data_IF_273618161449
#
_entry.id   IF_273618161449
#
_cell.length_a   1.000
_cell.length_b   1.000
_cell.length_c   1.000
_cell.angle_alpha   90.00
_cell.angle_beta   90.00
_cell.angle_gamma   90.00
#
_symmetry.space_group_name_H-M   'P 1'
#
loop_
_entity.id
_entity.type
_entity.pdbx_description
1 polymer ?
#
# COMPACT_ATOMS: atom_id res chain seq x y z
N UNK A 1 4.67 17.81 -14.44
CA UNK A 1 3.98 16.33 -14.54
C UNK A 1 4.55 15.05 -13.27
N UNK A 2 3.68 14.69 -12.12
CA UNK A 2 3.87 13.68 -11.37
C UNK A 2 4.55 12.67 -12.15
N UNK A 3 5.57 12.28 -11.59
CA UNK A 3 6.15 10.99 -12.36
C UNK A 3 5.28 9.33 -12.33
N UNK A 4 4.34 9.82 -11.39
CA UNK A 4 3.02 8.24 -11.24
C UNK A 4 1.86 8.63 -12.07
N UNK A 5 2.02 10.15 -12.89
CA UNK A 5 1.28 10.55 -14.19
C UNK A 5 1.93 10.05 -15.50
N UNK A 6 3.32 9.53 -15.20
CA UNK A 6 3.82 9.64 -16.59
C UNK A 6 3.58 8.66 -17.60
N UNK A 7 3.83 8.68 -19.29
CA UNK A 7 3.31 7.25 -19.55
C UNK A 7 3.51 6.13 -19.22
N UNK A 8 4.83 5.41 -19.04
CA UNK A 8 4.87 4.40 -18.64
C UNK A 8 4.09 4.04 -17.00
N UNK A 9 3.76 4.88 -16.38
CA UNK A 9 3.36 4.71 -14.77
C UNK A 9 2.13 4.30 -15.47
N UNK A 10 1.45 5.05 -16.46
CA UNK A 10 -0.08 4.71 -16.62
C UNK A 10 -0.23 3.31 -17.91
N UNK A 11 0.71 3.31 -18.47
CA UNK A 11 0.85 1.90 -19.06
C UNK A 11 0.96 0.35 -18.27
N UNK A 12 1.78 1.11 -17.47
CA UNK A 12 1.86 -0.41 -16.36
C UNK A 12 0.72 -0.53 -15.08
N UNK A 13 -0.32 0.70 -15.17
CA UNK A 13 -1.77 0.05 -14.82
C UNK A 13 -2.68 -0.28 -15.67
N UNK A 14 -2.45 -0.23 -17.34
CA UNK A 14 -3.56 -0.57 -18.11
C UNK A 14 -2.93 -1.79 -18.54
N UNK A 15 -1.90 -2.07 -18.59
CA UNK A 15 -1.46 -3.62 -18.67
C UNK A 15 -2.09 -4.38 -17.43
N UNK A 16 -1.55 -4.22 -16.10
CA UNK A 16 -2.72 -4.94 -15.15
C UNK A 16 -3.99 -4.62 -15.40
N UNK A 17 -4.70 -3.80 -16.26
CA UNK A 17 -6.02 -3.65 -16.44
C UNK A 17 -6.53 -4.83 -17.23
N UNK A 18 -5.94 -4.95 -18.39
CA UNK A 18 -6.00 -5.69 -19.85
C UNK A 18 -5.95 -7.59 -18.72
N UNK A 19 -4.93 -7.80 -18.26
CA UNK A 19 -4.42 -8.61 -17.51
C UNK A 19 -5.58 -9.31 -16.40
N UNK A 20 -6.39 -8.54 -16.09
CA UNK A 20 -7.52 -8.59 -15.12
C UNK A 20 -7.36 -8.46 -13.56
N UNK A 21 -6.20 -8.45 -13.34
CA UNK A 21 -5.15 -7.99 -12.08
C UNK A 21 -6.36 -6.61 -11.21
N UNK A 22 -6.28 -5.22 -12.42
CA UNK A 22 -7.36 -4.19 -12.06
C UNK A 22 -8.38 -3.98 -12.75
N UNK A 23 -9.53 -3.59 -12.40
CA UNK A 23 -10.27 -3.09 -12.95
C UNK A 23 -10.42 -1.78 -13.18
N UNK A 24 -11.07 -1.09 -14.30
CA UNK A 24 -10.60 0.55 -14.76
C UNK A 24 -10.74 1.53 -13.86
N UNK A 25 -11.99 1.18 -12.76
CA UNK A 25 -12.28 2.27 -11.83
C UNK A 25 -10.82 1.72 -10.30
N UNK A 26 -10.84 1.13 -10.66
CA UNK A 26 -9.29 0.29 -9.61
C UNK A 26 -8.51 1.39 -10.39
N UNK A 27 -7.75 1.38 -11.34
CA UNK A 27 -7.15 2.09 -11.90
C UNK A 27 -7.09 3.18 -12.22
N UNK A 28 -8.04 3.62 -12.07
CA UNK A 28 -8.61 5.07 -12.34
C UNK A 28 -8.04 5.75 -10.62
N UNK A 29 -7.97 4.87 -9.50
CA UNK A 29 -7.97 5.49 -8.04
C UNK A 29 -6.70 5.80 -8.35
N UNK A 30 -5.55 5.38 -8.58
CA UNK A 30 -4.18 5.70 -8.22
C UNK A 30 -3.93 7.10 -9.43
N UNK A 31 -4.71 7.09 -10.18
CA UNK A 31 -4.53 8.04 -11.46
C UNK A 31 -5.10 9.83 -11.08
N UNK A 32 -6.15 9.52 -10.14
CA UNK A 32 -6.78 10.37 -8.81
C UNK A 32 -5.77 10.94 -8.32
N UNK A 33 -5.74 9.78 -7.13
CA UNK A 33 -4.39 9.93 -6.29
C UNK A 33 -3.13 11.17 -6.98
N UNK A 34 -2.53 10.76 -7.94
CA UNK A 34 -1.33 11.53 -9.09
C UNK A 34 -1.73 13.03 -8.91
N UNK A 35 -2.88 12.89 -9.43
CA UNK A 35 -3.40 14.40 -10.02
C UNK A 35 -4.12 15.36 -8.43
N UNK A 36 -3.88 14.88 -7.68
CA UNK A 36 -4.62 15.15 -6.75
C UNK A 36 -3.87 16.67 -5.67
N UNK A 37 -3.93 18.40 -6.18
CA UNK A 37 -2.95 19.09 -5.81
C UNK A 37 -2.42 18.93 -4.07
N UNK A 38 -3.37 18.54 -3.41
CA UNK A 38 -3.07 18.78 -2.00
C UNK A 38 -2.06 17.50 -1.60
N UNK A 39 -1.42 16.88 -2.75
CA UNK A 39 -1.13 15.57 -1.98
C UNK A 39 0.19 15.83 -3.15
N UNK A 40 0.46 16.78 -3.59
CA UNK A 40 1.85 17.02 -4.61
C UNK A 40 3.01 17.37 -4.08
N UNK A 41 2.94 17.63 -2.89
CA UNK A 41 4.10 17.55 -1.50
C UNK A 41 4.71 16.08 -1.71
N UNK A 42 3.82 14.99 -1.04
CA UNK A 42 4.40 13.96 -1.14
C UNK A 42 4.77 12.82 -1.91
N UNK A 43 3.72 13.16 -3.16
CA UNK A 43 3.79 12.51 -4.32
C UNK A 43 5.22 12.84 -4.69
N UNK A 44 5.65 13.43 -5.11
CA UNK A 44 6.63 14.44 -5.41
C UNK A 44 8.00 13.92 -4.62
N UNK A 45 8.10 13.69 -3.91
CA UNK A 45 9.10 12.82 -2.98
C UNK A 45 8.86 11.18 -2.55
N UNK A 46 8.24 10.87 -2.79
CA UNK A 46 7.98 9.52 -3.06
C UNK A 46 8.58 8.84 -4.04
N UNK A 47 9.58 7.55 -3.51
CA UNK A 47 10.17 7.15 -4.56
C UNK A 47 9.58 6.00 -5.66
N UNK A 48 8.35 5.52 -5.52
CA UNK A 48 7.44 4.57 -5.99
C UNK A 48 6.04 4.32 -5.28
N UNK A 49 4.98 4.25 -5.86
CA UNK A 49 3.53 3.85 -5.78
C UNK A 49 3.26 2.83 -5.53
N UNK A 50 2.51 2.06 -4.93
CA UNK A 50 2.73 0.44 -5.60
C UNK A 50 0.62 0.17 -5.06
N UNK A 51 0.23 -1.10 -6.02
CA UNK A 51 -0.95 -1.19 -5.60
C UNK A 51 -0.85 -2.75 -4.91
N UNK A 52 -1.67 -2.77 -4.27
CA UNK A 52 -1.96 -4.08 -3.29
C UNK A 52 -3.29 -4.84 -3.42
N UNK A 53 -3.08 -5.93 -4.61
CA UNK A 53 -4.44 -6.74 -5.33
C UNK A 53 -4.44 -8.12 -4.30
N UNK A 54 -5.53 -7.96 -3.64
CA UNK A 54 -5.83 -9.58 -3.25
C UNK A 54 -6.15 -10.27 -4.40
N UNK A 55 -5.82 -11.57 -4.41
CA UNK A 55 -6.16 -12.15 -5.40
C UNK A 55 -6.25 -13.88 -4.85
N UNK A 56 -6.73 -14.60 -5.75
CA UNK A 56 -7.27 -16.00 -5.12
C UNK A 56 -6.14 -16.98 -5.37
N UNK A 57 -5.02 -16.54 -5.57
CA UNK A 57 -3.81 -17.54 -5.68
C UNK A 57 -2.99 -16.92 -6.37
N UNK A 58 -1.51 -16.79 -5.63
CA UNK A 58 -0.42 -16.53 -6.08
C UNK A 58 0.21 -16.98 -6.94
N UNK A 59 0.12 -18.11 -6.81
CA UNK A 59 0.68 -19.69 -7.97
C UNK A 59 0.18 -19.65 -9.18
N UNK A 60 -0.83 -18.82 -9.24
CA UNK A 60 -1.64 -18.67 -10.54
C UNK A 60 -2.01 -17.39 -11.16
N UNK A 61 -0.62 -16.67 -10.86
CA UNK A 61 -0.66 -15.08 -11.62
C UNK A 61 -0.23 -15.32 -13.31
N UNK A 62 -0.20 -14.89 -14.07
CA UNK A 62 -0.23 -14.76 -15.36
C UNK A 62 0.96 -14.49 -15.59
N UNK A 63 2.05 -14.75 -14.93
CA UNK A 63 3.76 -14.65 -15.24
C UNK A 63 4.04 -14.46 -16.52
N UNK A 64 3.59 -14.73 -17.31
CA UNK A 64 4.33 -14.52 -18.70
C UNK A 64 3.63 -13.01 -19.15
N UNK A 65 2.38 -12.58 -18.66
CA UNK A 65 1.72 -11.16 -18.99
C UNK A 65 2.45 -10.31 -18.50
N UNK A 66 2.66 -10.17 -16.93
CA UNK A 66 3.44 -9.55 -15.98
C UNK A 66 4.57 -9.63 -16.53
N UNK A 67 5.38 -10.27 -17.32
CA UNK A 67 6.75 -9.93 -17.96
C UNK A 67 7.11 -9.62 -18.95
N UNK A 68 5.72 -9.68 -19.74
CA UNK A 68 5.65 -8.99 -21.16
C UNK A 68 5.25 -7.23 -21.08
N UNK A 69 4.32 -7.17 -19.70
CA UNK A 69 4.59 -6.17 -19.16
C UNK A 69 5.36 -5.05 -18.62
N UNK A 70 6.75 -5.56 -18.61
CA UNK A 70 8.16 -5.13 -18.18
C UNK A 70 7.89 -5.62 -16.49
N UNK A 71 7.23 -6.34 -15.98
CA UNK A 71 7.33 -6.75 -14.60
C UNK A 71 8.72 -7.45 -14.27
N UNK A 72 9.48 -6.64 -13.12
CA UNK A 72 10.16 -7.85 -12.36
C UNK A 72 10.44 -7.91 -11.17
N UNK A 73 10.18 -9.17 -10.53
CA UNK A 73 9.77 -9.58 -9.52
C UNK A 73 11.19 -9.23 -8.47
N UNK A 74 10.62 -8.53 -7.74
CA UNK A 74 11.23 -7.75 -6.27
C UNK A 74 11.48 -8.41 -5.17
N UNK A 75 10.18 -8.81 -4.58
CA UNK A 75 10.15 -10.51 -3.30
C UNK A 75 9.09 -11.01 -3.70
N UNK A 76 9.32 -12.43 -3.13
CA UNK A 76 8.31 -13.35 -3.89
C UNK A 76 8.37 -13.97 -2.10
N UNK A 77 7.22 -14.62 -1.34
CA UNK A 77 7.04 -15.84 -0.64
C UNK A 77 5.66 -16.64 -1.04
N UNK A 78 5.41 -17.64 -0.30
CA UNK A 78 4.11 -18.44 -0.59
C UNK A 78 3.28 -17.82 0.09
N UNK A 79 2.10 -16.90 -0.93
CA UNK A 79 0.73 -16.33 -0.79
C UNK A 79 1.09 -15.08 -0.96
N UNK A 80 2.65 -13.87 -1.10
CA UNK A 80 3.03 -13.05 -1.55
C UNK A 80 3.73 -12.71 -2.46
N UNK A 81 3.55 -11.74 -3.70
CA UNK A 81 4.60 -12.12 -4.46
C UNK A 81 4.55 -10.07 -4.57
N UNK A 82 5.29 -9.49 -5.09
CA UNK A 82 5.98 -8.16 -5.47
C UNK A 82 6.77 -7.86 -6.73
N UNK A 83 6.06 -7.06 -7.74
CA UNK A 83 7.27 -6.97 -8.67
C UNK A 83 7.05 -5.18 -8.85
N UNK A 84 8.50 -5.00 -9.66
CA UNK A 84 8.18 -3.71 -9.78
C UNK A 84 8.03 -3.33 -11.70
N UNK A 85 7.37 -2.47 -11.42
CA UNK A 85 6.97 -2.47 -13.08
C UNK A 85 7.48 -0.65 -13.73
N UNK A 86 7.71 -0.90 -15.01
CA UNK A 86 7.40 0.43 -15.56
C UNK A 86 6.96 1.57 -14.81
N UNK A 87 7.83 3.18 -14.76
CA UNK A 87 6.80 4.32 -14.19
C UNK A 87 6.90 4.22 -12.56
N UNK A 88 8.24 3.67 -12.06
CA UNK A 88 8.06 3.52 -10.48
C UNK A 88 6.85 3.32 -9.99
N UNK A 89 6.20 2.18 -10.68
CA UNK A 89 5.10 1.54 -9.64
C UNK A 89 5.37 0.14 -9.63
N UNK A 90 5.07 -0.18 -8.43
CA UNK A 90 4.63 -1.59 -7.91
C UNK A 90 3.45 -2.26 -7.80
N UNK A 91 3.65 -3.43 -7.65
CA UNK A 91 2.41 -4.42 -8.04
C UNK A 91 2.76 -5.41 -6.78
N UNK A 92 1.93 -5.06 -5.92
CA UNK A 92 1.84 -6.24 -4.77
C UNK A 92 0.52 -6.98 -5.28
N UNK A 93 1.00 -8.70 -5.14
CA UNK A 93 -0.13 -9.74 -4.85
C UNK A 93 -0.26 -10.16 -3.72
N UNK A 94 -1.19 -10.44 -2.60
CA UNK A 94 -1.40 -12.02 -2.09
C UNK A 94 -2.93 -12.03 -1.93
N UNK A 95 -2.62 -13.95 -1.16
CA UNK A 95 -3.36 -14.30 -0.62
C UNK A 95 -3.98 -14.77 0.74
N UNK A 96 -2.93 -14.20 1.32
CA UNK A 96 -2.54 -14.31 2.58
C UNK A 96 -3.09 -13.44 3.52
N UNK A 97 -3.46 -13.06 4.74
CA UNK A 97 -4.05 -11.73 5.58
C UNK A 97 -3.14 -10.54 5.01
N UNK A 98 -3.43 -9.57 4.99
CA UNK A 98 -2.70 -8.46 4.91
C UNK A 98 -3.12 -6.77 5.27
N UNK A 99 -4.58 -7.28 6.02
CA UNK A 99 -5.66 -6.47 6.55
C UNK A 99 -6.25 -6.64 7.58
N UNK A 100 -6.74 -5.73 8.72
CA UNK A 100 -7.35 -6.39 9.66
C UNK A 100 -8.86 -6.81 8.89
N UNK A 101 -9.17 -6.36 8.40
CA UNK A 101 -10.40 -6.66 7.47
C UNK A 101 -10.33 -8.50 7.05
N UNK A 102 -9.18 -8.23 6.29
CA UNK A 102 -8.59 -10.43 6.23
C UNK A 102 -9.05 -11.15 7.22
N UNK A 103 -8.67 -10.43 8.62
CA UNK A 103 -8.81 -11.27 9.54
C UNK A 103 -10.45 -11.58 10.08
N UNK A 104 -11.21 -10.64 9.82
CA UNK A 104 -12.41 -11.32 9.60
C UNK A 104 -13.03 -11.41 8.71
N UNK A 105 -12.73 -11.84 7.54
CA UNK A 105 -13.01 -12.55 6.69
C UNK A 105 -14.15 -13.81 6.67
N UNK A 106 -15.28 -14.03 6.33
CA UNK A 106 -15.42 -15.43 6.47
C UNK A 106 -15.82 -15.81 4.92
N UNK A 107 -16.08 -17.50 4.69
CA UNK A 107 -16.59 -18.11 3.57
C UNK A 107 -17.97 -17.31 2.85
N UNK A 108 -18.74 -16.55 3.50
CA UNK A 108 -19.85 -16.19 3.27
C UNK A 108 -20.02 -14.74 2.77
N UNK A 109 -18.88 -13.85 3.30
CA UNK A 109 -18.58 -12.51 3.11
C UNK A 109 -17.29 -12.14 2.63
N UNK A 110 -16.27 -12.99 2.15
CA UNK A 110 -15.25 -13.15 1.13
C UNK A 110 -15.67 -11.98 0.15
N UNK A 111 -15.23 -10.60 -0.59
CA UNK A 111 -15.18 -10.19 -1.79
C UNK A 111 -14.53 -10.62 -2.78
N UNK A 112 -14.85 -10.79 -4.05
CA UNK A 112 -14.60 -11.69 -5.02
C UNK A 112 -13.75 -10.63 -5.53
N UNK A 113 -12.09 -12.02 -5.83
CA UNK A 113 -11.08 -11.46 -6.14
C UNK A 113 -11.10 -11.27 -7.57
N UNK A 114 -9.77 -11.05 -8.25
CA UNK A 114 -8.71 -9.98 -7.44
C UNK A 114 -9.26 -9.04 -7.33
N UNK A 115 -9.06 -8.08 -6.17
CA UNK A 115 -9.51 -6.78 -5.61
C UNK A 115 -8.34 -5.77 -5.24
N UNK A 116 -8.22 -4.66 -5.89
CA UNK A 116 -7.50 -3.73 -4.91
C UNK A 116 -7.97 -3.33 -3.54
N UNK A 117 -6.66 -3.84 -2.76
CA UNK A 117 -7.10 -3.31 -1.41
C UNK A 117 -6.53 -2.03 -0.95
N UNK A 118 -5.51 -1.32 -1.58
CA UNK A 118 -5.01 -0.38 -1.23
C UNK A 118 -4.05 0.20 -2.34
N UNK A 119 -3.59 1.59 -1.88
CA UNK A 119 -2.32 2.06 -2.70
C UNK A 119 -1.83 2.51 -1.48
N UNK A 120 -0.50 2.54 -1.91
CA UNK A 120 1.10 2.87 -0.86
C UNK A 120 1.61 3.81 -2.64
N UNK A 121 2.27 4.65 -1.24
CA UNK A 121 2.96 5.56 -1.10
C UNK A 121 4.19 5.71 -0.31
N UNK A 122 5.73 5.56 -1.60
CA UNK A 122 7.11 5.17 -0.57
C UNK A 122 7.42 5.92 -0.59
N UNK A 123 7.22 6.84 0.52
CA UNK A 123 8.74 8.47 0.70
C UNK A 123 9.77 7.66 1.65
N UNK A 124 11.00 7.55 1.15
CA UNK A 124 12.17 7.17 1.20
C UNK A 124 13.41 7.80 2.17
N UNK A 125 12.79 8.99 1.71
CA UNK A 125 14.07 10.33 2.13
C UNK A 125 13.34 10.51 3.38
N UNK A 126 14.54 10.86 4.19
CA UNK A 126 14.35 11.12 5.69
C UNK A 126 14.56 12.60 5.89
N UNK A 127 14.42 13.19 4.62
CA UNK A 127 15.18 14.52 5.08
C UNK A 127 13.90 16.07 5.54
N UNK A 128 14.33 16.58 6.10
CA UNK A 128 12.96 17.75 6.76
C UNK A 128 11.83 17.73 6.02
N UNK A 129 11.78 18.35 4.78
CA UNK A 129 10.95 18.32 3.50
C UNK A 129 10.01 17.20 3.18
N UNK A 130 10.57 15.74 3.39
CA UNK A 130 10.06 14.62 3.43
C UNK A 130 9.20 14.69 4.58
N UNK A 131 9.86 14.75 5.85
CA UNK A 131 9.01 14.90 7.08
C UNK A 131 8.14 15.56 7.05
N UNK A 132 8.00 16.71 7.15
CA UNK A 132 7.12 17.70 6.55
C UNK A 132 6.11 17.43 5.63
N UNK A 133 5.87 17.00 4.56
CA UNK A 133 5.01 16.78 3.45
C UNK A 133 4.49 15.20 4.32
N UNK A 134 5.20 14.50 4.75
CA UNK A 134 4.28 13.00 5.31
C UNK A 134 3.37 13.81 6.52
N UNK A 135 3.94 14.50 7.96
CA UNK A 135 3.28 15.37 8.88
C UNK A 135 2.15 15.72 8.27
N UNK A 136 2.20 16.38 7.11
CA UNK A 136 0.94 17.52 6.74
C UNK A 136 -0.24 16.80 6.31
N UNK A 137 -0.40 15.47 6.36
CA UNK A 137 -1.02 14.24 5.68
C UNK A 137 -2.38 14.33 6.96
N UNK A 138 -2.18 14.44 8.29
CA UNK A 138 -3.79 14.27 9.07
C UNK A 138 -4.20 16.11 8.90
N UNK A 139 -3.70 16.66 8.31
CA UNK A 139 -3.86 18.26 8.23
C UNK A 139 -4.84 18.19 6.73
N UNK A 140 -4.69 17.37 5.90
CA UNK A 140 -5.36 17.32 4.44
C UNK A 140 -6.31 16.33 4.69
N UNK A 141 -6.31 14.98 6.03
CA UNK A 141 -7.04 13.97 5.72
C UNK A 141 -8.37 15.09 6.84
N UNK A 142 -8.19 15.83 7.86
CA UNK A 142 -8.86 16.31 8.89
C UNK A 142 -9.86 17.56 8.11
N UNK A 143 -9.40 17.68 7.39
CA UNK A 143 -9.37 18.96 5.69
C UNK A 143 -10.95 18.55 5.34
N UNK A 144 -10.56 17.09 4.88
CA UNK A 144 -11.41 16.02 3.82
C UNK A 144 -12.73 15.33 4.65
N UNK A 145 -12.30 15.21 5.97
CA UNK A 145 -13.50 14.41 6.56
C UNK A 145 -12.93 12.75 6.69
N UNK A 146 -11.52 12.47 6.32
CA UNK A 146 -11.13 11.32 6.04
C UNK A 146 -10.50 10.50 7.44
N UNK A 147 -10.73 9.63 7.58
CA UNK A 147 -10.17 9.02 8.97
C UNK A 147 -8.64 8.99 8.47
N UNK A 148 -7.76 8.82 9.37
CA UNK A 148 -6.55 8.61 9.55
C UNK A 148 -6.09 7.69 10.81
N UNK A 149 -5.05 6.87 10.53
CA UNK A 149 -4.34 6.00 11.14
C UNK A 149 -3.06 6.00 11.44
N UNK A 150 -2.16 6.04 12.53
CA UNK A 150 -0.33 5.78 12.16
C UNK A 150 -0.50 4.66 12.99
N UNK A 151 0.60 3.97 11.86
CA UNK A 151 1.77 3.21 12.50
C UNK A 151 2.90 3.43 12.73
N UNK A 152 3.57 2.68 13.77
CA UNK A 152 5.11 2.88 13.86
C UNK A 152 5.48 4.61 14.69
N UNK A 153 6.80 4.96 14.60
CA UNK A 153 6.89 6.27 14.83
C UNK A 153 8.35 6.03 15.89
N UNK A 154 8.66 7.21 16.71
CA UNK A 154 10.02 7.32 17.35
C UNK A 154 9.75 5.84 18.23
N UNK A 155 11.20 5.26 18.33
CA UNK A 155 11.80 4.42 18.11
C UNK A 155 10.92 2.91 18.34
N UNK A 156 9.89 3.04 17.53
CA UNK A 156 8.79 2.05 16.98
C UNK A 156 8.52 1.48 15.77
N UNK A 157 9.47 0.73 15.14
CA UNK A 157 9.35 0.88 13.51
C UNK A 157 7.76 0.16 12.87
N UNK A 158 7.19 -0.08 11.94
CA UNK A 158 6.44 -0.68 11.33
C UNK A 158 7.28 -1.60 10.95
N UNK A 159 7.01 -3.19 11.08
CA UNK A 159 7.77 -4.42 10.94
C UNK A 159 6.57 -5.00 10.22
N UNK A 160 6.85 -5.53 8.82
CA UNK A 160 7.09 -6.67 8.23
C UNK A 160 7.35 -7.66 8.19
N UNK A 161 7.32 -8.50 7.36
CA UNK A 161 7.71 -10.22 7.83
C UNK A 161 9.04 -10.08 7.40
N UNK A 162 9.78 -9.06 6.60
CA UNK A 162 11.13 -9.44 5.64
C UNK A 162 11.67 -8.02 6.03
N UNK A 163 11.11 -6.87 5.96
CA UNK A 163 11.52 -5.46 5.95
C UNK A 163 10.59 -4.90 6.98
N UNK A 164 11.00 -3.73 7.31
CA UNK A 164 10.83 -2.59 8.17
C UNK A 164 10.35 -1.79 7.41
N UNK A 165 10.17 -0.20 7.96
CA UNK A 165 9.81 1.46 7.89
C UNK A 165 9.38 1.70 9.01
N UNK A 166 9.91 3.28 9.22
CA UNK A 166 9.95 4.41 10.35
C UNK A 166 8.55 4.21 10.85
N UNK A 167 7.56 4.85 9.83
CA UNK A 167 6.21 5.02 10.07
C UNK A 167 5.52 4.69 8.67
N UNK A 168 4.32 4.41 9.24
CA UNK A 168 2.76 4.68 8.44
C UNK A 168 1.70 5.52 8.41
N UNK A 169 1.49 6.11 7.62
CA UNK A 169 0.29 7.02 7.75
C UNK A 169 -1.32 6.26 6.71
N UNK A 170 -1.85 6.11 7.18
CA UNK A 170 -3.24 5.65 6.54
C UNK A 170 -4.34 6.40 6.28
N UNK A 171 -4.84 6.56 5.18
CA UNK A 171 -5.63 7.61 4.79
C UNK A 171 -7.03 6.72 4.15
N UNK A 172 -8.16 7.22 5.09
CA UNK A 172 -9.56 6.24 4.43
C UNK A 172 -10.60 7.75 3.88
N UNK A 173 -10.62 7.37 2.41
CA UNK A 173 -11.30 8.37 1.35
C UNK A 173 -12.66 7.90 1.82
N UNK A 174 -13.69 8.61 1.97
CA UNK A 174 -15.73 8.76 2.03
C UNK A 174 -16.03 8.33 0.65
N UNK A 175 -15.38 8.82 -0.32
CA UNK A 175 -16.22 8.13 -1.93
C UNK A 175 -16.10 6.90 -1.90
N UNK A 176 -17.72 6.72 -2.42
CA UNK A 176 -18.17 4.93 -2.51
C UNK A 176 -16.97 4.21 -3.91
N UNK A 177 -16.45 2.96 -3.25
CA UNK A 177 -15.57 2.42 -3.72
C UNK A 177 -14.31 3.20 -3.85
N UNK A 178 -13.68 3.83 -2.99
CA UNK A 178 -12.51 4.24 -2.84
C UNK A 178 -11.60 3.60 -1.93
N UNK A 179 -10.43 3.60 -2.22
CA UNK A 179 -9.51 2.49 -1.25
C UNK A 179 -8.39 3.47 -0.55
N UNK A 180 -8.41 2.61 0.80
CA UNK A 180 -7.67 3.02 1.68
C UNK A 180 -6.08 3.17 1.20
N UNK A 181 -5.58 4.52 1.33
CA UNK A 181 -4.27 4.71 1.01
C UNK A 181 -3.11 4.94 2.29
N UNK A 182 -2.07 4.04 1.76
CA UNK A 182 -1.12 4.11 2.24
C UNK A 182 -0.10 5.14 2.45
N UNK A 183 0.76 6.09 3.39
CA UNK A 183 1.61 6.88 2.90
C UNK A 183 2.92 5.92 3.74
N UNK A 184 4.18 5.64 3.73
CA UNK A 184 5.11 4.90 4.44
C UNK A 184 6.45 5.68 4.22
N UNK A 185 6.45 6.10 5.61
CA UNK A 185 7.94 7.05 5.70
C UNK A 185 8.89 6.11 6.23
N UNK A 186 10.23 7.05 5.55
CA UNK A 186 11.59 6.45 5.62
C UNK A 186 12.04 4.90 5.13
N UNK A 187 13.90 4.85 4.86
CA UNK A 187 14.12 3.95 4.41
C UNK A 187 13.61 2.65 4.36
N UNK A 188 13.34 2.08 3.43
CA UNK A 188 13.03 0.13 3.19
C UNK A 188 14.50 -0.43 4.15
N UNK A 189 14.02 -1.22 5.26
CA UNK A 189 15.36 -1.66 5.72
C UNK A 189 15.18 -3.44 5.77
N UNK A 190 15.44 -4.40 5.60
CA UNK A 190 15.37 -5.46 5.84
C UNK A 190 15.07 -5.82 7.50
N UNK A 191 14.66 -6.71 7.80
CA UNK A 191 14.58 -7.32 9.25
C UNK A 191 14.51 -8.77 9.22
N UNK A 192 15.39 -9.54 10.26
CA UNK A 192 15.14 -10.89 10.60
C UNK A 192 14.14 -11.21 11.40
N UNK A 193 13.70 -10.35 12.16
CA UNK A 193 12.89 -10.96 12.80
C UNK A 193 11.16 -10.96 12.66
N UNK A 194 10.68 -12.12 13.15
CA UNK A 194 9.80 -12.23 12.09
C UNK A 194 8.31 -11.33 12.48
N UNK A 195 7.67 -12.09 11.77
CA UNK A 195 6.03 -10.70 12.12
C UNK A 195 5.63 -10.23 13.03
N UNK A 196 5.33 -8.34 12.34
CA UNK A 196 5.50 -7.19 12.85
C UNK A 196 3.41 -6.98 12.86
N UNK A 197 3.36 -5.42 13.48
CA UNK A 197 2.22 -4.79 12.94
C UNK A 197 1.69 -4.61 12.29
N UNK A 198 2.53 -4.72 10.95
CA UNK A 198 2.29 -4.03 9.35
C UNK A 198 0.89 -4.68 8.64
N UNK A 199 -0.48 -5.13 8.97
CA UNK A 199 -1.85 -5.47 8.55
C UNK A 199 -2.39 -3.73 8.62
N UNK A 200 -2.05 -3.41 7.06
CA UNK A 200 -3.70 -2.42 6.85
C UNK A 200 -4.29 -2.58 7.89
N UNK A 201 -5.01 -1.39 8.70
CA UNK A 201 -5.96 -1.02 9.38
C UNK A 201 -7.50 -1.08 9.04
N UNK A 202 -8.18 -1.60 9.54
CA UNK A 202 -9.98 -1.78 9.13
C UNK A 202 -10.27 -0.37 9.17
N UNK A 203 -10.80 0.62 8.29
CA UNK A 203 -11.46 1.44 8.44
C UNK A 203 -12.68 1.56 9.16
N UNK A 204 -13.33 0.51 10.23
CA UNK A 204 -14.03 1.00 11.47
C UNK A 204 -13.29 0.05 12.50
N UNK A 205 -12.02 -0.28 12.59
CA UNK A 205 -11.32 -0.87 13.63
C UNK A 205 -10.70 0.56 14.47
N UNK A 206 -11.18 0.65 16.06
CA UNK A 206 -10.28 1.37 16.92
C UNK A 206 -8.61 1.33 16.51
N UNK A 207 -7.95 2.10 16.87
CA UNK A 207 -6.17 2.36 16.41
C UNK A 207 -5.47 1.13 16.70
N UNK A 208 -5.21 0.64 15.92
CA UNK A 208 -4.54 -0.69 15.74
C UNK A 208 -3.03 -0.62 16.70
N UNK A 209 -3.14 -1.63 17.63
CA UNK A 209 -2.24 -1.54 18.42
C UNK A 209 -0.69 -2.28 17.59
N UNK A 210 -0.16 -1.55 17.61
CA UNK A 210 1.36 -1.99 17.26
C UNK A 210 2.23 -2.92 18.18
N UNK A 211 2.17 -4.57 17.77
CA UNK A 211 2.84 -5.13 18.65
C UNK A 211 3.43 -4.92 19.14
N UNK A 212 3.73 -4.49 20.49
CA UNK A 212 4.77 -3.81 21.55
C UNK A 212 4.97 -3.87 22.54
N UNK A 213 3.77 -4.39 23.54
CA UNK A 213 3.24 -4.39 24.87
C UNK A 213 4.12 -5.90 24.64
N UNK A 214 4.78 -6.34 25.52
CA UNK A 214 4.80 -7.56 26.19
C UNK A 214 3.76 -8.09 27.43
N UNK A 215 2.77 -9.17 27.12
CA UNK A 215 2.36 -9.45 28.07
C UNK A 215 3.31 -10.09 29.41
N UNK A 216 2.76 -9.06 30.76
CA UNK A 216 3.59 -9.46 31.44
C UNK A 216 3.54 -10.66 31.66
N UNK A 217 4.30 -11.96 32.25
CA UNK A 217 4.38 -13.11 32.47
C UNK A 217 3.32 -13.83 33.94
N UNK A 218 2.66 -14.39 33.23
CA UNK A 218 1.43 -15.16 34.16
C UNK A 218 1.94 -15.54 35.49
#
# INVERSE_FOLDING_TARGET
>A
MHRFRSAESLESLRRLERIGLLTPVEAGQLHALGGDPALDECLSRAETVHVHVKVEDTDALPLGELAAAGAVLDHGKPGFVKFRLPGAVNAIFSHIPVSDDDLREAAGTRRPRPFLDHIGVDLRSTDERSRAAFASLDTLASTRGWRTVSQGGEGQPVRCCHVEVLEKRWLFPTAPGARPVEFAFGPLRENAAGSGCDLRPSSSAETPKCCGAARPPA
#
